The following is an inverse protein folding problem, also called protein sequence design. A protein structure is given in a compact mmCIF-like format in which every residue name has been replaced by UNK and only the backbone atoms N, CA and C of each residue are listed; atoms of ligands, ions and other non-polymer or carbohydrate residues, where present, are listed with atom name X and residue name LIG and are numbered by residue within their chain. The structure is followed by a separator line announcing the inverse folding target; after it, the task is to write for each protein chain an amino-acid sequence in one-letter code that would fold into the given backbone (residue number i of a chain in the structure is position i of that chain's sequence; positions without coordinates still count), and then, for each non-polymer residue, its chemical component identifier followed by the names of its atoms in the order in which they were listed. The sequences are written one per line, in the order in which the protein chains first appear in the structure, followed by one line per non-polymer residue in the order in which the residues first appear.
data_IF_677783877682
#
_entry.id   IF_677783877682
#
_cell.length_a   1.000
_cell.length_b   1.000
_cell.length_c   1.000
_cell.angle_alpha   90.00
_cell.angle_beta   90.00
_cell.angle_gamma   90.00
#
_symmetry.space_group_name_H-M   'P 1'
#
loop_
_entity.id
_entity.type
_entity.pdbx_description
1 polymer ?
#
# COMPACT_ATOMS: atom_id res chain seq x y z
N UNK A 1 62.89 84.81 -30.18
CA UNK A 1 61.87 83.74 -30.30
C UNK A 1 60.59 84.86 -29.44
N UNK A 2 59.63 84.89 -29.66
CA UNK A 2 58.33 85.39 -30.10
C UNK A 2 57.09 85.70 -28.56
N UNK A 3 57.04 86.36 -27.65
CA UNK A 3 56.48 86.95 -26.96
C UNK A 3 54.86 86.41 -27.35
N UNK A 4 54.23 86.35 -25.83
CA UNK A 4 53.27 86.72 -25.61
C UNK A 4 52.24 87.24 -26.40
N UNK A 5 50.79 87.16 -25.42
CA UNK A 5 49.85 87.95 -25.29
C UNK A 5 48.13 87.42 -25.73
N UNK A 6 47.38 87.38 -25.60
CA UNK A 6 46.06 87.89 -25.42
C UNK A 6 45.17 86.85 -24.53
N UNK A 7 44.56 87.56 -23.44
CA UNK A 7 43.53 88.06 -23.14
C UNK A 7 41.81 87.20 -23.39
N UNK A 8 40.79 87.66 -22.88
CA UNK A 8 40.07 88.29 -21.32
C UNK A 8 39.05 87.28 -21.39
N UNK A 9 38.52 87.49 -19.87
CA UNK A 9 37.19 87.70 -19.49
C UNK A 9 36.20 86.51 -19.63
N UNK A 10 35.53 86.49 -18.27
CA UNK A 10 34.27 86.51 -18.14
C UNK A 10 33.55 85.56 -16.79
N UNK A 11 33.20 85.59 -15.71
CA UNK A 11 32.05 85.41 -15.25
C UNK A 11 31.29 84.72 -15.04
N UNK A 12 31.16 83.63 -13.88
CA UNK A 12 30.53 83.11 -13.20
C UNK A 12 28.99 83.58 -13.63
N UNK A 13 27.41 82.24 -13.94
CA UNK A 13 26.48 82.65 -12.45
C UNK A 13 26.29 81.69 -12.63
N UNK A 14 25.83 81.43 -11.08
CA UNK A 14 25.07 80.37 -10.08
C UNK A 14 23.35 80.30 -10.66
N UNK A 15 23.45 79.13 -11.44
CA UNK A 15 22.36 78.57 -11.61
C UNK A 15 22.62 77.06 -10.51
N UNK A 16 20.80 77.74 -9.80
CA UNK A 16 20.07 76.64 -8.92
C UNK A 16 20.14 75.84 -9.39
N UNK A 17 21.21 74.16 -8.87
CA UNK A 17 20.11 72.92 -8.71
C UNK A 17 18.66 72.91 -7.93
N UNK A 18 17.25 72.68 -9.00
CA UNK A 18 16.10 72.66 -8.41
C UNK A 18 16.42 71.28 -8.10
N UNK A 19 15.15 70.25 -7.22
CA UNK A 19 15.20 68.98 -6.60
C UNK A 19 13.97 68.70 -8.16
N UNK A 20 13.92 68.65 -9.25
CA UNK A 20 12.71 68.32 -10.22
C UNK A 20 13.73 67.03 -10.96
N UNK A 21 14.14 67.15 -11.42
CA UNK A 21 14.86 65.81 -12.26
C UNK A 21 15.20 64.33 -11.26
N UNK A 22 15.08 64.28 -9.47
CA UNK A 22 15.25 63.21 -8.85
C UNK A 22 13.98 62.31 -8.87
N UNK A 23 12.61 63.32 -8.90
CA UNK A 23 11.54 62.52 -8.83
C UNK A 23 10.95 61.51 -9.93
N UNK A 24 11.33 62.00 -11.27
CA UNK A 24 10.96 61.74 -12.56
C UNK A 24 11.80 60.43 -12.67
N UNK A 25 12.99 60.10 -12.53
CA UNK A 25 13.98 58.62 -12.38
C UNK A 25 13.67 57.52 -11.15
N UNK A 26 12.89 58.64 -10.39
CA UNK A 26 12.55 57.54 -9.80
C UNK A 26 11.20 56.83 -10.20
N UNK A 27 10.38 57.49 -10.68
CA UNK A 27 9.20 57.06 -11.34
C UNK A 27 9.18 56.05 -12.56
N UNK A 28 9.78 55.97 -13.52
CA UNK A 28 10.58 55.44 -14.56
C UNK A 28 11.16 54.29 -14.20
N UNK A 29 11.68 53.85 -12.96
CA UNK A 29 12.46 53.09 -12.71
C UNK A 29 11.00 52.38 -12.14
N UNK A 30 10.44 52.46 -11.15
CA UNK A 30 9.17 51.96 -10.59
C UNK A 30 8.39 51.15 -11.89
N UNK A 31 8.13 51.50 -12.93
CA UNK A 31 7.00 51.69 -14.29
C UNK A 31 7.74 50.37 -14.25
N UNK A 32 8.91 50.64 -15.19
CA UNK A 32 9.88 49.09 -15.53
C UNK A 32 10.17 48.05 -14.80
N UNK A 33 10.12 47.89 -13.34
CA UNK A 33 9.73 47.24 -12.42
C UNK A 33 8.63 46.30 -12.40
N UNK A 34 7.66 46.91 -12.89
CA UNK A 34 5.80 46.97 -12.00
C UNK A 34 5.83 45.96 -13.60
N UNK A 35 6.25 46.14 -14.58
CA UNK A 35 6.22 45.54 -16.12
C UNK A 35 7.15 44.60 -16.24
N UNK A 36 8.09 43.98 -15.58
CA UNK A 36 9.02 43.09 -15.90
C UNK A 36 8.56 41.95 -14.64
N UNK A 37 7.83 42.76 -13.53
CA UNK A 37 6.74 41.90 -12.79
C UNK A 37 6.02 41.17 -13.54
N UNK A 38 4.96 42.30 -14.07
CA UNK A 38 3.82 41.31 -14.97
C UNK A 38 4.27 40.78 -16.06
N UNK A 39 5.31 40.67 -16.79
CA UNK A 39 5.56 39.78 -17.87
C UNK A 39 6.28 38.50 -16.92
N UNK A 40 6.89 38.34 -15.92
CA UNK A 40 7.92 37.16 -15.45
C UNK A 40 6.06 36.61 -15.15
N UNK A 41 5.02 36.88 -14.47
CA UNK A 41 3.93 36.34 -13.94
C UNK A 41 3.58 36.57 -15.16
N UNK A 42 2.87 36.69 -16.03
CA UNK A 42 2.31 36.69 -17.36
C UNK A 42 2.86 35.44 -18.26
N UNK A 43 4.37 35.39 -18.28
CA UNK A 43 5.13 33.81 -18.94
C UNK A 43 4.75 33.01 -17.58
N UNK A 44 5.08 33.05 -16.60
CA UNK A 44 4.67 32.11 -15.22
C UNK A 44 3.45 31.28 -15.42
N UNK A 45 2.53 32.13 -15.43
CA UNK A 45 1.31 31.54 -16.24
C UNK A 45 1.04 31.06 -17.29
N UNK A 46 1.44 31.53 -18.11
CA UNK A 46 1.27 30.65 -19.51
C UNK A 46 2.13 29.21 -19.31
N UNK A 47 3.45 29.19 -18.54
CA UNK A 47 4.22 28.16 -18.65
C UNK A 47 3.57 27.26 -17.55
N UNK A 48 3.43 27.54 -16.64
CA UNK A 48 2.30 26.57 -15.78
C UNK A 48 0.66 26.25 -16.28
N UNK A 49 0.49 26.67 -17.34
CA UNK A 49 -1.24 26.33 -18.02
C UNK A 49 -0.48 25.51 -19.10
N UNK A 50 0.48 25.89 -19.61
CA UNK A 50 0.85 24.95 -20.83
C UNK A 50 1.49 23.76 -20.69
N UNK A 51 2.67 23.45 -19.02
CA UNK A 51 3.04 22.78 -18.23
C UNK A 51 1.66 21.43 -17.62
N UNK A 52 1.16 22.28 -17.51
CA UNK A 52 -0.31 21.53 -16.52
C UNK A 52 -1.32 20.76 -17.68
N UNK A 53 -1.22 21.07 -19.04
CA UNK A 53 -2.08 20.56 -20.13
C UNK A 53 -1.19 19.32 -20.31
N UNK A 54 -0.16 19.75 -20.60
CA UNK A 54 1.19 18.75 -21.09
C UNK A 54 0.39 17.67 -20.10
N UNK A 55 1.04 17.99 -18.98
CA UNK A 55 1.03 16.78 -17.96
C UNK A 55 0.04 15.76 -18.04
N UNK A 56 -1.54 16.82 -18.43
CA UNK A 56 -2.11 16.05 -18.44
C UNK A 56 -2.71 15.11 -19.75
N UNK A 57 -2.12 15.78 -21.00
CA UNK A 57 -2.69 14.87 -22.04
C UNK A 57 -1.53 13.79 -22.43
N UNK A 58 -0.08 14.04 -22.03
CA UNK A 58 0.71 12.69 -22.07
C UNK A 58 0.56 11.69 -21.62
N UNK A 59 0.09 11.16 -20.80
CA UNK A 59 -0.37 10.16 -19.76
C UNK A 59 -1.44 9.96 -20.92
N UNK A 60 -2.44 10.81 -21.18
CA UNK A 60 -3.64 10.12 -21.70
C UNK A 60 -3.64 9.41 -22.90
N UNK A 61 -2.57 10.17 -23.71
CA UNK A 61 -2.57 9.83 -25.14
C UNK A 61 -1.72 8.66 -25.26
N UNK A 62 -0.69 8.41 -24.14
CA UNK A 62 0.13 6.77 -24.23
C UNK A 62 -0.94 5.67 -23.44
N UNK A 63 -1.71 6.08 -22.86
CA UNK A 63 -2.23 5.18 -21.87
C UNK A 63 -3.55 4.54 -23.19
N UNK A 64 -4.30 5.75 -23.64
CA UNK A 64 -5.21 5.48 -25.01
C UNK A 64 -4.39 4.79 -26.21
N UNK A 65 -3.13 4.87 -26.20
CA UNK A 65 -2.09 4.10 -27.53
C UNK A 65 -2.34 2.93 -26.99
N UNK A 66 -1.95 2.20 -25.96
CA UNK A 66 -1.75 1.23 -25.68
C UNK A 66 -2.85 -0.03 -25.43
N UNK A 67 -4.08 0.92 -24.44
CA UNK A 67 -5.36 0.12 -24.55
C UNK A 67 -5.89 -0.37 -26.14
N UNK A 68 -5.32 0.70 -27.00
CA UNK A 68 -6.14 0.26 -28.33
C UNK A 68 -5.17 -0.81 -28.89
N UNK A 69 -3.71 -0.80 -28.42
CA UNK A 69 -2.99 -1.61 -28.97
C UNK A 69 -3.17 -3.22 -28.18
N UNK A 70 -3.64 -3.04 -27.05
CA UNK A 70 -4.21 -4.73 -26.38
C UNK A 70 -5.42 -5.16 -26.62
N UNK A 71 -6.23 -3.77 -27.34
CA UNK A 71 -7.67 -4.45 -27.66
C UNK A 71 -8.52 -4.65 -26.39
N UNK A 72 -8.18 -3.91 -25.52
CA UNK A 72 -9.23 -3.69 -23.94
C UNK A 72 -10.08 -2.55 -24.71
N UNK A 73 -11.45 -2.31 -24.63
CA UNK A 73 -12.36 -1.48 -24.34
C UNK A 73 -12.63 -0.56 -23.32
N UNK A 74 -11.65 0.61 -22.74
CA UNK A 74 -11.78 1.30 -21.61
C UNK A 74 -12.37 2.57 -22.12
N UNK A 75 -13.60 2.44 -21.51
CA UNK A 75 -14.93 3.11 -21.90
C UNK A 75 -14.81 4.91 -20.98
N UNK A 76 -13.51 4.43 -19.99
CA UNK A 76 -13.27 5.63 -19.32
C UNK A 76 -12.12 6.47 -19.42
N UNK A 77 -11.83 7.86 -19.70
CA UNK A 77 -10.20 8.50 -19.83
C UNK A 77 -9.59 8.13 -18.84
N UNK A 78 -10.28 8.42 -17.42
CA UNK A 78 -9.53 8.05 -16.28
C UNK A 78 -8.48 7.35 -16.10
N UNK A 79 -8.66 5.91 -16.71
CA UNK A 79 -7.86 4.78 -16.51
C UNK A 79 -6.56 4.41 -17.40
N UNK A 80 -7.54 5.39 -18.96
CA UNK A 80 -6.20 5.95 -19.11
C UNK A 80 -4.98 6.70 -18.81
N UNK A 81 -5.43 7.62 -18.17
CA UNK A 81 -4.41 8.75 -17.89
C UNK A 81 -3.72 8.58 -16.63
N UNK A 82 -4.48 7.04 -15.94
CA UNK A 82 -4.22 7.25 -14.86
C UNK A 82 -3.02 5.73 -14.63
N UNK A 83 -2.82 4.62 -15.99
CA UNK A 83 -2.19 4.10 -16.94
C UNK A 83 -0.76 4.28 -17.32
N UNK A 84 -1.19 5.50 -18.35
CA UNK A 84 -0.06 6.31 -18.75
C UNK A 84 0.70 7.04 -18.14
N UNK A 85 0.25 7.75 -16.67
CA UNK A 85 1.13 7.84 -16.17
C UNK A 85 2.20 6.93 -15.18
N UNK A 86 1.50 6.07 -14.61
CA UNK A 86 2.59 5.16 -14.40
C UNK A 86 3.42 4.42 -15.29
N UNK A 87 2.79 4.33 -16.63
CA UNK A 87 4.17 4.18 -17.89
C UNK A 87 5.03 5.32 -17.38
N UNK A 88 4.94 6.79 -17.66
CA UNK A 88 5.57 7.14 -17.70
C UNK A 88 6.80 7.51 -16.64
N UNK A 89 6.06 7.59 -15.28
CA UNK A 89 6.65 7.43 -14.02
C UNK A 89 7.82 6.23 -13.80
N UNK A 90 7.37 5.11 -14.64
CA UNK A 90 7.93 3.75 -14.16
C UNK A 90 9.14 3.81 -15.34
N UNK A 91 9.01 4.80 -16.26
CA UNK A 91 9.82 5.00 -17.25
C UNK A 91 11.30 5.59 -16.89
N UNK A 92 10.58 6.54 -16.22
CA UNK A 92 11.41 7.86 -15.68
C UNK A 92 12.55 7.53 -14.50
N UNK A 93 11.81 6.45 -13.46
CA UNK A 93 12.37 5.98 -12.43
C UNK A 93 13.56 4.80 -12.99
N UNK A 94 12.92 4.00 -14.28
CA UNK A 94 14.17 2.93 -14.91
C UNK A 94 15.17 3.76 -15.73
N UNK A 95 14.98 5.03 -15.87
CA UNK A 95 16.10 5.89 -16.58
C UNK A 95 16.99 6.34 -15.95
N UNK A 96 16.27 6.98 -14.81
CA UNK A 96 17.48 6.94 -13.52
C UNK A 96 18.42 6.16 -12.88
N UNK A 97 17.48 5.00 -12.98
CA UNK A 97 18.29 3.93 -12.36
C UNK A 97 19.19 3.39 -13.27
N UNK A 98 19.21 3.23 -14.57
CA UNK A 98 19.58 3.06 -15.45
C UNK A 98 21.10 4.05 -15.68
N UNK A 99 20.33 5.00 -15.33
CA UNK A 99 21.58 6.45 -15.42
C UNK A 99 22.47 5.85 -14.37
N UNK A 100 21.85 5.59 -13.23
CA UNK A 100 22.84 5.26 -11.92
C UNK A 100 23.74 4.15 -12.03
N UNK A 101 23.55 3.18 -12.71
CA UNK A 101 24.16 1.71 -12.82
C UNK A 101 25.14 1.93 -13.58
N UNK A 102 25.00 2.33 -14.77
CA UNK A 102 25.24 3.35 -16.00
C UNK A 102 26.72 3.85 -15.47
N UNK A 103 26.91 4.63 -14.54
CA UNK A 103 27.82 5.67 -14.29
C UNK A 103 28.43 4.47 -12.84
N UNK A 104 27.97 3.63 -12.48
CA UNK A 104 28.93 2.37 -11.80
C UNK A 104 29.61 1.53 -12.56
N UNK A 105 29.00 1.30 -13.62
CA UNK A 105 29.37 0.09 -14.72
C UNK A 105 31.21 -0.01 -15.25
N UNK A 106 31.76 1.02 -14.22
CA UNK A 106 32.87 1.27 -14.48
C UNK A 106 33.99 0.13 -13.62
N UNK A 107 33.04 -0.72 -13.11
CA UNK A 107 34.29 -1.26 -12.47
C UNK A 107 33.39 -3.24 -11.91
N UNK A 108 33.67 -4.29 -11.85
CA UNK A 108 33.26 -5.99 -11.83
C UNK A 108 32.51 -5.73 -10.88
N UNK A 109 32.77 -5.06 -9.79
CA UNK A 109 31.64 -5.27 -8.42
C UNK A 109 30.26 -4.21 -9.00
N UNK A 110 29.87 -3.93 -10.21
CA UNK A 110 28.72 -3.64 -10.36
C UNK A 110 27.98 -4.47 -10.96
N UNK A 111 28.33 -5.75 -11.29
CA UNK A 111 27.53 -6.47 -12.10
C UNK A 111 26.94 -7.67 -10.86
N UNK A 112 27.80 -7.59 -9.63
CA UNK A 112 27.32 -8.06 -8.41
C UNK A 112 26.58 -6.97 -7.74
N UNK A 113 26.55 -6.30 -7.74
CA UNK A 113 25.37 -4.99 -6.81
C UNK A 113 24.27 -5.42 -8.06
N UNK A 114 24.54 -5.19 -9.26
CA UNK A 114 22.96 -4.83 -10.20
C UNK A 114 22.31 -6.67 -9.87
N UNK A 115 23.30 -7.72 -9.85
CA UNK A 115 22.15 -9.08 -10.36
C UNK A 115 21.39 -9.00 -8.31
N UNK A 116 22.37 -8.71 -7.40
CA UNK A 116 21.80 -8.80 -6.06
C UNK A 116 20.41 -7.89 -5.90
N UNK A 117 20.75 -6.61 -6.48
CA UNK A 117 19.33 -5.81 -6.78
C UNK A 117 18.22 -6.08 -7.18
N UNK A 118 18.48 -6.51 -8.70
CA UNK A 118 17.37 -7.43 -9.27
C UNK A 118 17.07 -8.67 -8.54
N UNK A 119 17.44 -8.84 -8.18
CA UNK A 119 17.20 -10.43 -7.09
C UNK A 119 16.28 -10.06 -5.73
N UNK A 120 16.90 -8.62 -5.40
CA UNK A 120 15.85 -8.01 -4.08
C UNK A 120 14.66 -7.57 -4.66
N UNK A 121 14.41 -6.87 -5.93
CA UNK A 121 13.35 -6.71 -6.53
C UNK A 121 12.35 -7.35 -6.76
N UNK A 122 12.80 -9.00 -7.71
CA UNK A 122 11.96 -9.79 -7.97
C UNK A 122 11.66 -10.62 -6.53
N UNK A 123 11.74 -10.54 -5.29
CA UNK A 123 11.55 -10.72 -4.42
C UNK A 123 10.54 -9.96 -3.89
N UNK A 124 10.82 -9.06 -3.48
CA UNK A 124 9.90 -7.65 -3.52
C UNK A 124 8.53 -7.59 -4.19
N UNK A 125 8.70 -7.65 -5.48
CA UNK A 125 7.60 -7.94 -5.72
C UNK A 125 7.12 -9.13 -6.01
N UNK A 126 7.14 -10.53 -5.98
CA UNK A 126 6.77 -11.59 -5.47
C UNK A 126 5.78 -11.66 -4.14
N UNK A 127 6.85 -11.30 -3.34
CA UNK A 127 5.44 -10.62 -2.02
C UNK A 127 4.55 -9.56 -2.01
N UNK A 128 4.64 -8.72 -2.64
CA UNK A 128 3.37 -7.71 -3.34
C UNK A 128 2.47 -8.17 -3.54
N UNK A 129 2.89 -9.02 -4.72
CA UNK A 129 2.06 -9.84 -5.77
C UNK A 129 1.20 -10.85 -4.63
N UNK A 130 1.28 -11.39 -4.39
CA UNK A 130 1.14 -12.60 -3.26
C UNK A 130 0.09 -11.91 -2.07
N UNK A 131 0.89 -10.80 -1.15
CA UNK A 131 0.05 -10.30 -0.50
C UNK A 131 -0.69 -9.16 -0.71
N UNK A 132 -0.29 -8.06 -2.06
CA UNK A 132 -1.25 -7.26 -2.48
C UNK A 132 -2.37 -7.58 -3.10
N UNK A 133 -1.87 -8.89 -3.70
CA UNK A 133 -2.84 -8.98 -5.47
C UNK A 133 -3.81 -10.02 -5.19
N UNK A 134 -2.80 -11.32 -4.66
CA UNK A 134 -3.25 -12.63 -4.65
C UNK A 134 -4.25 -13.22 -3.52
N UNK A 135 -3.98 -13.14 -2.29
CA UNK A 135 -4.41 -12.95 -1.07
C UNK A 135 -5.84 -12.20 -0.93
N UNK A 136 -5.92 -10.84 -1.87
CA UNK A 136 -7.33 -9.95 -1.66
C UNK A 136 -7.98 -10.28 -2.39
N UNK A 137 -7.73 -10.58 -3.31
CA UNK A 137 -8.40 -11.21 -4.72
C UNK A 137 -9.10 -13.11 -4.32
N UNK A 138 -8.45 -13.82 -3.83
CA UNK A 138 -9.32 -14.82 -2.95
C UNK A 138 -10.26 -14.76 -1.91
N UNK A 139 -9.73 -13.97 -1.03
CA UNK A 139 -10.57 -13.68 -0.11
C UNK A 139 -11.81 -12.71 -0.44
N UNK A 140 -11.86 -11.82 -1.21
CA UNK A 140 -12.58 -10.90 -2.07
C UNK A 140 -13.98 -12.16 -2.57
N UNK A 141 -13.36 -12.82 -3.69
CA UNK A 141 -14.48 -14.00 -4.45
C UNK A 141 -14.98 -14.69 -3.28
N UNK A 142 -14.59 -15.22 -1.95
CA UNK A 142 -14.99 -15.95 -1.17
C UNK A 142 -16.18 -15.47 -1.06
N UNK A 143 -16.06 -13.86 -0.31
CA UNK A 143 -16.61 -13.20 -0.17
C UNK A 143 -18.36 -12.51 -0.80
N UNK A 144 -17.99 -12.54 -1.90
CA UNK A 144 -18.69 -12.54 -2.69
C UNK A 144 -19.45 -13.21 -3.11
N UNK A 145 -19.01 -14.82 -3.03
CA UNK A 145 -19.55 -16.49 -3.31
C UNK A 145 -20.46 -16.70 -2.13
N UNK A 146 -19.99 -16.64 -1.25
CA UNK A 146 -21.10 -16.56 0.37
C UNK A 146 -22.13 -15.23 0.55
N UNK A 147 -21.68 -14.00 0.46
CA UNK A 147 -22.86 -13.06 0.60
C UNK A 147 -23.00 -12.44 -0.24
N UNK A 148 -22.64 -11.79 -0.74
CA UNK A 148 -22.88 -11.02 -1.87
C UNK A 148 -23.91 -11.20 -3.11
N UNK A 149 -23.62 -12.57 -3.45
CA UNK A 149 -24.15 -13.00 -4.46
C UNK A 149 -26.09 -13.65 -4.25
N UNK A 150 -26.11 -13.42 -2.91
CA UNK A 150 -27.28 -13.89 -2.40
C UNK A 150 -28.09 -12.38 -1.84
N UNK A 151 -26.92 -11.12 -2.37
CA UNK A 151 -28.30 -10.25 -2.12
C UNK A 151 -28.18 -9.66 -3.81
N UNK A 152 -27.48 -9.91 -4.39
CA UNK A 152 -28.20 -9.61 -6.52
C UNK A 152 -29.71 -10.09 -6.22
N UNK A 153 -30.46 -9.37 -6.85
CA UNK A 153 -31.91 -9.76 -7.18
C UNK A 153 -31.77 -10.55 -8.52
N UNK A 154 -33.27 -11.48 -8.63
CA UNK A 154 -33.05 -11.76 -9.92
C UNK A 154 -33.66 -11.42 -11.21
N UNK A 155 -33.34 -9.97 -10.95
CA UNK A 155 -32.91 -9.25 -12.34
C UNK A 155 -31.80 -8.99 -12.89
N UNK A 156 -30.63 -8.65 -12.10
CA UNK A 156 -29.06 -8.85 -12.34
C UNK A 156 -28.22 -9.77 -13.63
N UNK A 157 -28.31 -9.19 -14.81
CA UNK A 157 -27.70 -9.71 -15.57
C UNK A 157 -26.40 -9.75 -14.76
N UNK A 158 -25.71 -11.22 -15.37
CA UNK A 158 -24.42 -11.92 -14.41
C UNK A 158 -23.24 -11.21 -15.38
N UNK A 159 -23.42 -9.59 -15.40
CA UNK A 159 -22.06 -8.67 -16.02
C UNK A 159 -20.77 -9.37 -14.39
N UNK A 160 -20.29 -10.60 -15.01
CA UNK A 160 -19.48 -11.12 -14.08
C UNK A 160 -18.56 -10.16 -13.23
N UNK A 161 -18.74 -10.84 -12.04
CA UNK A 161 -17.57 -9.65 -11.06
C UNK A 161 -16.38 -9.33 -11.60
N UNK A 162 -16.50 -7.84 -11.80
CA UNK A 162 -15.42 -7.23 -11.66
C UNK A 162 -14.40 -7.54 -10.97
N UNK A 163 -12.89 -8.60 -11.33
CA UNK A 163 -12.14 -9.28 -10.47
C UNK A 163 -11.56 -8.23 -9.28
N UNK A 164 -11.58 -6.47 -10.38
CA UNK A 164 -11.38 -5.18 -9.32
C UNK A 164 -11.77 -4.83 -8.21
N UNK A 165 -13.09 -5.42 -8.35
CA UNK A 165 -14.25 -5.14 -7.22
C UNK A 165 -14.38 -6.27 -5.91
N UNK A 166 -14.26 -7.26 -6.62
CA UNK A 166 -13.60 -8.37 -5.45
C UNK A 166 -12.12 -8.29 -4.83
N UNK A 167 -11.10 -7.67 -5.66
CA UNK A 167 -9.85 -7.58 -5.08
C UNK A 167 -9.86 -6.46 -4.06
N UNK A 168 -10.84 -5.13 -4.30
CA UNK A 168 -11.22 -4.34 -3.33
C UNK A 168 -11.73 -4.43 -2.21
N UNK A 169 -13.03 -5.56 -2.32
CA UNK A 169 -13.63 -6.08 -1.01
C UNK A 169 -12.70 -7.09 -0.25
N UNK A 170 -11.80 -7.06 -1.07
CA UNK A 170 -10.74 -8.39 0.05
C UNK A 170 -9.42 -7.22 0.76
N UNK A 171 -9.21 -6.71 0.14
CA UNK A 171 -7.64 -5.55 0.45
C UNK A 171 -8.85 -4.65 1.48
N UNK A 172 -9.97 -4.66 1.94
CA UNK A 172 -11.05 -4.03 2.52
C UNK A 172 -10.85 -4.79 4.14
N UNK A 173 -11.06 -6.23 3.59
CA UNK A 173 -10.90 -7.29 4.45
C UNK A 173 -9.97 -7.63 5.23
N UNK A 174 -8.80 -7.56 4.35
CA UNK A 174 -7.25 -7.39 5.10
C UNK A 174 -7.35 -6.57 5.94
N UNK A 175 -7.26 -4.99 5.30
CA UNK A 175 -7.04 -3.85 6.82
C UNK A 175 -7.97 -4.01 7.14
N UNK A 176 -8.87 -4.68 7.64
CA UNK A 176 -9.89 -4.53 8.79
C UNK A 176 -8.96 -5.81 9.50
N UNK A 177 -9.21 -6.89 9.71
CA UNK A 177 -8.11 -8.12 10.00
C UNK A 177 -6.87 -7.22 10.11
N UNK A 178 -5.83 -6.69 9.65
CA UNK A 178 -4.60 -6.43 10.20
C UNK A 178 -4.99 -5.27 11.63
N UNK A 179 -5.38 -4.31 11.66
CA UNK A 179 -5.95 -3.26 11.94
C UNK A 179 -6.83 -3.82 13.41
N UNK A 180 -7.36 -4.84 13.65
CA UNK A 180 -7.69 -5.83 14.11
C UNK A 180 -6.42 -6.48 15.13
N UNK A 181 -5.71 -7.08 14.31
CA UNK A 181 -4.56 -7.69 14.80
C UNK A 181 -3.72 -6.40 15.64
N UNK A 182 -3.54 -5.75 14.87
CA UNK A 182 -2.76 -4.71 15.73
C UNK A 182 -3.09 -4.19 17.34
N UNK A 183 -4.14 -4.03 17.15
CA UNK A 183 -5.26 -3.00 18.16
C UNK A 183 -5.20 -4.02 19.22
N UNK A 184 -4.18 -5.01 19.29
CA UNK A 184 -3.74 -6.09 20.64
C UNK A 184 -5.19 -6.98 20.61
N UNK A 185 -6.39 -6.86 20.25
CA UNK A 185 -7.56 -7.85 20.56
C UNK A 185 -7.48 -8.91 20.10
N UNK A 186 -6.48 -9.81 19.18
CA UNK A 186 -5.84 -10.53 18.68
C UNK A 186 -4.52 -11.16 19.42
N UNK A 187 -4.67 -11.16 20.54
CA UNK A 187 -3.34 -11.72 21.37
C UNK A 187 -1.98 -13.04 20.83
N UNK A 188 -2.35 -13.31 19.45
CA UNK A 188 -1.17 -14.14 18.79
C UNK A 188 0.13 -13.61 18.83
N UNK A 189 1.06 -13.50 19.46
CA UNK A 189 2.44 -12.81 19.14
C UNK A 189 3.22 -13.04 18.70
N UNK A 190 2.87 -14.18 17.44
CA UNK A 190 3.43 -14.58 16.17
C UNK A 190 2.46 -13.47 14.88
N UNK A 191 1.22 -13.44 15.18
CA UNK A 191 0.47 -11.94 14.00
C UNK A 191 1.28 -11.11 13.87
N UNK A 192 1.66 -10.49 15.09
CA UNK A 192 1.75 -9.27 15.78
C UNK A 192 3.24 -8.91 14.75
N UNK A 193 4.13 -9.86 15.46
CA UNK A 193 5.72 -9.85 14.95
C UNK A 193 5.64 -10.00 13.50
N UNK A 194 4.94 -11.10 12.99
CA UNK A 194 5.01 -10.96 11.33
C UNK A 194 4.26 -9.67 10.65
N UNK A 195 3.37 -9.02 11.18
CA UNK A 195 2.97 -8.02 10.60
C UNK A 195 3.67 -6.35 10.55
N UNK A 196 4.25 -6.13 11.39
CA UNK A 196 5.12 -5.48 11.83
C UNK A 196 6.40 -5.75 11.15
N UNK A 197 6.87 -6.84 10.98
CA UNK A 197 7.63 -7.02 10.33
C UNK A 197 7.28 -6.49 8.48
N UNK A 198 6.29 -7.22 8.27
CA UNK A 198 5.99 -6.45 6.61
C UNK A 198 5.68 -5.15 6.33
N UNK A 199 5.52 -4.73 7.87
CA UNK A 199 5.56 -3.35 7.70
C UNK A 199 6.72 -2.22 8.09
N UNK A 200 7.23 -2.59 8.92
CA UNK A 200 9.16 -2.60 9.02
C UNK A 200 10.19 -2.89 7.65
N UNK A 201 9.88 -3.58 7.03
CA UNK A 201 9.97 -4.41 5.41
C UNK A 201 11.65 -3.36 5.32
N UNK A 202 12.66 -4.34 5.37
CA UNK A 202 14.09 -3.90 5.27
C UNK A 202 14.36 -4.64 4.40
N UNK A 203 14.53 -3.80 3.23
CA UNK A 203 15.09 -4.61 2.01
C UNK A 203 16.37 -5.40 1.95
N UNK A 204 17.53 -4.34 2.68
CA UNK A 204 18.66 -4.99 3.11
C UNK A 204 18.43 -6.77 3.71
N UNK A 205 17.53 -7.25 4.28
CA UNK A 205 17.70 -8.45 4.78
C UNK A 205 16.27 -9.43 3.81
N UNK A 206 15.67 -8.96 3.24
CA UNK A 206 15.22 -9.48 2.32
C UNK A 206 15.87 -11.23 1.89
N UNK A 207 16.78 -11.23 1.50
CA UNK A 207 17.44 -12.35 1.00
C UNK A 207 17.55 -13.24 1.91
N UNK A 208 17.30 -13.09 3.58
CA UNK A 208 17.41 -14.48 4.57
C UNK A 208 16.24 -14.69 4.83
N UNK A 209 15.42 -13.44 5.09
CA UNK A 209 13.27 -13.33 5.54
C UNK A 209 13.01 -13.76 4.39
N UNK A 210 12.89 -13.68 3.50
CA UNK A 210 12.40 -14.16 1.99
C UNK A 210 11.16 -15.24 1.98
N UNK A 211 12.52 -16.61 2.20
CA UNK A 211 11.63 -17.92 2.50
C UNK A 211 11.42 -18.12 4.11
N UNK A 212 11.47 -17.59 4.74
CA UNK A 212 10.54 -17.80 6.22
C UNK A 212 9.25 -16.85 5.67
N UNK A 213 9.09 -15.86 5.36
CA UNK A 213 7.82 -14.77 5.21
C UNK A 213 7.16 -16.07 4.11
N UNK A 214 7.35 -16.19 2.98
CA UNK A 214 6.94 -16.70 2.18
C UNK A 214 6.09 -18.30 3.04
N UNK A 215 7.38 -19.29 3.59
CA UNK A 215 6.71 -20.46 4.53
C UNK A 215 5.82 -20.18 5.58
N UNK A 216 5.99 -19.23 6.60
CA UNK A 216 5.48 -18.96 7.56
C UNK A 216 4.45 -18.38 7.86
N UNK A 217 3.93 -17.14 6.90
CA UNK A 217 3.38 -16.35 6.32
C UNK A 217 2.11 -16.13 5.26
N UNK A 218 2.76 -16.48 3.83
CA UNK A 218 2.27 -16.76 3.04
C UNK A 218 1.00 -17.76 2.87
N UNK A 219 2.31 -18.98 2.82
CA UNK A 219 1.42 -20.38 2.41
C UNK A 219 0.53 -20.51 3.70
N UNK A 220 0.70 -20.54 4.83
CA UNK A 220 -0.37 -21.05 5.35
C UNK A 220 -1.83 -20.27 5.27
N UNK A 221 -1.62 -18.85 5.07
CA UNK A 221 -2.47 -17.88 4.26
C UNK A 221 -3.14 -18.31 2.95
N UNK A 222 -2.53 -18.72 1.71
CA UNK A 222 -2.71 -19.31 0.78
C UNK A 222 -3.22 -20.56 0.94
N UNK A 223 -2.95 -21.40 1.59
CA UNK A 223 -3.64 -22.28 2.23
C UNK A 223 -5.10 -22.88 2.39
N UNK A 224 -5.12 -21.65 3.64
CA UNK A 224 -6.24 -21.96 4.02
C UNK A 224 -7.03 -21.39 3.09
N UNK A 225 -7.15 -20.16 2.17
CA UNK A 225 -7.96 -19.41 1.50
C UNK A 225 -8.33 -20.83 0.15
N UNK A 226 -7.28 -21.23 -0.73
CA UNK A 226 -7.65 -22.21 -1.21
C UNK A 226 -8.05 -23.46 -0.87
N UNK A 227 -8.28 -23.94 0.31
CA UNK A 227 -9.05 -25.14 1.33
C UNK A 227 -10.43 -24.17 1.68
N UNK A 228 -10.92 -23.15 1.61
CA UNK A 228 -11.62 -22.66 1.77
C UNK A 228 -12.59 -22.41 0.75
N UNK A 229 -11.86 -22.43 -1.02
CA UNK A 229 -12.47 -22.61 -2.12
C UNK A 229 -12.77 -23.82 -2.16
N UNK A 230 -11.68 -24.54 -2.13
CA UNK A 230 -12.17 -25.79 -2.60
C UNK A 230 -13.09 -26.97 -1.72
N UNK A 231 -13.52 -26.82 -0.89
CA UNK A 231 -14.78 -27.74 -0.08
C UNK A 231 -15.83 -26.70 -0.55
N UNK A 232 -16.22 -25.94 -0.93
CA UNK A 232 -17.80 -25.43 -1.23
C UNK A 232 -17.71 -26.30 -3.06
N UNK A 233 -16.57 -26.29 -3.52
CA UNK A 233 -16.30 -26.77 -4.93
C UNK A 233 -16.17 -28.45 -4.68
N UNK A 234 -15.74 -28.98 -4.12
CA UNK A 234 -15.54 -30.42 -3.99
C UNK A 234 -17.13 -30.59 -3.71
N UNK A 235 -17.81 -29.95 -2.45
CA UNK A 235 -19.11 -30.29 -2.07
C UNK A 235 -20.15 -30.01 -3.28
N UNK A 236 -19.73 -29.51 -4.11
CA UNK A 236 -21.49 -29.43 -5.23
C UNK A 236 -20.86 -30.55 -5.99
N UNK A 237 -19.92 -30.87 -6.63
CA UNK A 237 -19.03 -32.08 -7.51
C UNK A 237 -19.72 -33.14 -6.80
N UNK A 238 -19.54 -33.46 -5.47
CA UNK A 238 -20.01 -34.72 -5.28
C UNK A 238 -21.52 -34.66 -4.86
N UNK A 239 -22.25 -33.80 -4.70
CA UNK A 239 -23.73 -33.67 -4.62
C UNK A 239 -23.78 -33.73 -6.32
N UNK A 240 -23.78 -33.11 -6.86
CA UNK A 240 -23.77 -33.81 -8.56
C UNK A 240 -23.77 -35.18 -9.06
N UNK A 241 -22.61 -35.78 -8.52
CA UNK A 241 -22.70 -37.13 -8.41
C UNK A 241 -23.66 -38.03 -7.77
N UNK A 242 -24.15 -37.49 -6.93
CA UNK A 242 -24.87 -38.67 -6.27
C UNK A 242 -26.60 -38.02 -6.86
N UNK A 243 -26.54 -36.74 -7.37
CA UNK A 243 -27.88 -36.11 -7.92
C UNK A 243 -27.59 -35.20 -9.27
N UNK A 244 -27.35 -35.88 -10.07
CA UNK A 244 -27.34 -35.48 -11.62
C UNK A 244 -28.39 -34.44 -11.78
N UNK A 245 -27.94 -33.28 -11.89
CA UNK A 245 -28.74 -32.10 -12.24
C UNK A 245 -28.58 -31.01 -13.46
N UNK A 246 -29.60 -30.12 -13.88
CA UNK A 246 -29.25 -29.28 -14.97
C UNK A 246 -27.90 -27.88 -14.44
N UNK A 247 -27.30 -27.85 -15.62
CA UNK A 247 -26.01 -26.91 -15.47
C UNK A 247 -26.34 -25.82 -14.61
N UNK A 248 -27.52 -25.30 -14.82
CA UNK A 248 -28.06 -24.19 -14.32
C UNK A 248 -28.27 -24.35 -12.54
N UNK A 249 -28.91 -25.36 -12.04
CA UNK A 249 -28.88 -26.19 -10.85
C UNK A 249 -27.77 -25.96 -9.98
N UNK A 250 -26.54 -26.55 -11.21
CA UNK A 250 -24.91 -27.03 -10.42
C UNK A 250 -24.46 -25.35 -10.06
N UNK A 251 -25.01 -24.08 -10.59
CA UNK A 251 -24.28 -22.99 -10.26
C UNK A 251 -25.42 -22.41 -9.10
N UNK A 252 -26.59 -22.40 -9.39
CA UNK A 252 -26.90 -21.82 -8.08
C UNK A 252 -27.15 -22.74 -6.41
N UNK A 253 -26.93 -24.20 -6.66
CA UNK A 253 -26.31 -25.19 -5.16
C UNK A 253 -24.65 -25.01 -5.29
N UNK A 254 -24.11 -24.17 -6.29
CA UNK A 254 -22.62 -23.42 -5.86
C UNK A 254 -22.54 -22.65 -4.89
N UNK A 255 -23.46 -21.83 -5.00
CA UNK A 255 -23.67 -20.65 -4.48
C UNK A 255 -24.12 -20.89 -2.77
N UNK A 256 -25.06 -21.93 -2.67
CA UNK A 256 -25.73 -22.42 -1.24
C UNK A 256 -24.50 -23.22 -0.71
N UNK A 257 -23.48 -23.78 -1.61
CA UNK A 257 -22.46 -24.53 -1.03
C UNK A 257 -21.79 -23.24 -0.15
N UNK A 258 -21.33 -22.45 -0.87
CA UNK A 258 -20.27 -21.53 -0.41
C UNK A 258 -20.40 -21.03 0.96
N UNK A 259 -22.16 -21.06 1.08
CA UNK A 259 -22.37 -20.23 2.59
C UNK A 259 -22.53 -21.26 3.67
N UNK A 260 -23.22 -22.65 3.07
CA UNK A 260 -22.82 -23.46 4.10
C UNK A 260 -21.88 -23.91 4.85
N UNK A 261 -20.51 -24.16 3.97
CA UNK A 261 -19.68 -24.46 4.10
C UNK A 261 -18.75 -23.31 5.29
N UNK A 262 -19.31 -22.13 4.92
CA UNK A 262 -18.78 -20.69 5.80
C UNK A 262 -19.42 -21.17 6.89
N UNK A 263 -21.04 -21.46 7.27
CA UNK A 263 -21.78 -21.64 8.27
C UNK A 263 -20.54 -22.74 9.31
N UNK A 264 -20.69 -23.96 8.98
CA UNK A 264 -20.25 -24.84 9.50
C UNK A 264 -18.75 -24.06 9.71
N UNK A 265 -17.91 -24.08 8.66
CA UNK A 265 -16.70 -23.59 9.45
C UNK A 265 -16.46 -22.35 10.54
N UNK A 266 -17.65 -21.33 10.47
CA UNK A 266 -17.87 -20.49 11.78
C UNK A 266 -18.23 -21.08 12.89
N UNK A 267 -19.23 -22.07 12.94
CA UNK A 267 -19.78 -23.09 13.74
C UNK A 267 -18.15 -23.91 14.94
N UNK A 268 -17.67 -24.36 13.77
CA UNK A 268 -16.36 -25.41 14.40
C UNK A 268 -15.83 -24.20 14.59
N UNK A 269 -14.99 -22.97 14.32
CA UNK A 269 -14.69 -22.33 14.73
C UNK A 269 -14.59 -21.56 16.13
N UNK A 270 -16.09 -21.30 16.01
CA UNK A 270 -17.01 -20.85 17.94
C UNK A 270 -16.69 -21.64 18.48
N UNK A 271 -17.34 -22.83 18.25
CA UNK A 271 -17.42 -24.25 19.54
C UNK A 271 -15.80 -24.13 19.75
N UNK A 272 -14.48 -24.64 19.04
CA UNK A 272 -13.57 -24.51 19.04
C UNK A 272 -12.61 -23.33 20.35
N UNK A 273 -13.27 -22.04 19.93
CA UNK A 273 -12.54 -21.39 20.58
C UNK A 273 -13.68 -20.84 21.85
N UNK A 274 -14.70 -21.43 22.08
CA UNK A 274 -15.39 -21.56 23.68
C UNK A 274 -14.77 -22.59 24.27
N UNK A 275 -14.28 -23.71 23.74
CA UNK A 275 -13.58 -24.87 24.11
C UNK A 275 -11.93 -24.50 24.98
N UNK A 276 -11.73 -23.71 24.45
CA UNK A 276 -10.43 -23.56 24.43
C UNK A 276 -10.26 -22.16 25.71
N UNK A 277 -11.64 -21.18 25.77
CA UNK A 277 -11.62 -20.29 26.66
C UNK A 277 -11.99 -21.04 28.06
N UNK A 278 -13.10 -21.97 27.62
CA UNK A 278 -13.36 -22.96 29.02
C UNK A 278 -12.04 -23.50 29.61
N UNK A 279 -11.10 -24.39 28.83
CA UNK A 279 -9.79 -24.92 29.68
C UNK A 279 -9.20 -24.10 30.04
N UNK A 280 -9.04 -22.82 29.12
CA UNK A 280 -8.23 -21.70 30.04
C UNK A 280 -8.77 -20.95 31.53
N UNK A 281 -9.89 -21.13 31.51
CA UNK A 281 -10.26 -21.00 33.01
C UNK A 281 -10.47 -21.87 33.66
N UNK A 282 -10.69 -22.89 33.60
CA UNK A 282 -10.62 -24.36 34.73
C UNK A 282 -9.47 -24.36 34.51
N UNK A 283 -7.87 -24.29 33.63
CA UNK A 283 -6.67 -24.06 34.32
C UNK A 283 -6.55 -22.85 35.31
N UNK A 284 -6.78 -21.46 34.97
CA UNK A 284 -6.82 -20.51 35.93
C UNK A 284 -7.01 -21.13 37.32
N UNK A 285 -8.33 -21.58 37.49
CA UNK A 285 -9.06 -21.38 38.73
C UNK A 285 -8.24 -22.97 39.31
N UNK A 286 -7.57 -23.98 38.85
CA UNK A 286 -6.94 -24.72 39.20
C UNK A 286 -5.69 -24.34 40.08
N UNK A 287 -5.12 -23.54 39.25
CA UNK A 287 -3.77 -23.06 39.38
C UNK A 287 -3.76 -22.20 40.62
N UNK A 288 -4.95 -21.09 40.55
CA UNK A 288 -5.40 -20.23 41.96
C UNK A 288 -5.56 -20.65 43.12
N UNK A 289 -5.77 -22.39 42.86
CA UNK A 289 -6.14 -23.07 44.53
C UNK A 289 -4.88 -23.77 44.44
N UNK A 290 -3.93 -24.52 43.81
CA UNK A 290 -2.95 -24.70 43.43
C UNK A 290 -1.76 -23.61 44.69
N UNK A 291 -1.60 -22.44 43.98
CA UNK A 291 -1.13 -21.70 44.48
C UNK A 291 -1.66 -21.30 46.12
N UNK A 292 -2.98 -20.95 46.05
CA UNK A 292 -3.27 -20.94 47.41
C UNK A 292 -2.72 -21.70 48.39
N UNK A 293 -3.00 -23.07 48.00
CA UNK A 293 -2.26 -24.47 48.59
C UNK A 293 -0.67 -24.39 49.17
N UNK A 294 -0.33 -23.50 48.02
CA UNK A 294 1.55 -23.60 48.57
C UNK A 294 1.73 -22.69 49.43
N UNK A 295 0.95 -21.45 49.56
CA UNK A 295 0.97 -20.39 50.15
C UNK A 295 0.89 -20.48 51.52
N UNK A 296 -0.06 -21.79 51.90
CA UNK A 296 -0.87 -22.28 53.28
C UNK A 296 0.50 -23.08 53.84
N UNK A 297 0.94 -23.85 52.78
CA UNK A 297 1.85 -25.18 53.37
C UNK A 297 3.26 -24.14 53.48
N UNK A 298 3.76 -23.04 52.94
CA UNK A 298 4.72 -21.85 53.33
C UNK A 298 5.00 -21.50 54.56
N UNK A 299 3.38 -20.98 54.97
CA UNK A 299 3.10 -20.33 56.24
C UNK A 299 3.13 -21.07 57.82
N UNK A 300 2.83 -22.59 57.10
CA UNK A 300 2.96 -23.24 58.22
C UNK A 300 4.43 -23.82 58.24
N UNK A 301 5.20 -24.12 57.05
CA UNK A 301 6.65 -24.31 57.74
C UNK A 301 7.59 -24.11 58.18
N UNK A 302 7.39 -22.51 57.54
CA UNK A 302 7.74 -20.75 58.16
C UNK A 302 7.71 -20.65 59.58
N UNK A 303 6.47 -21.31 60.51
CA UNK A 303 5.95 -21.11 61.91
C UNK A 303 7.08 -22.53 61.87
N UNK A 304 6.84 -23.79 61.79
CA UNK A 304 7.53 -24.71 61.96
C UNK A 304 9.26 -24.36 62.47
N UNK A 305 9.69 -23.71 61.45
CA UNK A 305 11.13 -23.73 61.37
C UNK A 305 11.40 -22.27 62.41
N UNK A 306 10.90 -21.38 62.48
CA UNK A 306 10.69 -20.58 63.68
C UNK A 306 10.43 -20.97 64.96
N UNK A 307 9.62 -21.77 65.62
CA UNK A 307 9.33 -22.69 66.55
C UNK A 307 10.79 -23.85 67.12
N UNK A 308 11.42 -24.19 65.93
CA UNK A 308 12.48 -25.33 65.87
C UNK A 308 13.92 -24.51 66.40
N UNK A 309 14.09 -23.12 66.27
CA UNK A 309 14.87 -22.22 66.30
C UNK A 309 14.99 -21.83 67.31
N UNK A 310 13.80 -21.69 68.45
CA UNK A 310 13.70 -20.97 69.50
C UNK A 310 13.53 -21.70 70.48
N UNK A 311 13.33 -22.78 70.35
CA UNK A 311 13.79 -24.56 71.16
C UNK A 311 15.22 -24.82 71.34
#
# INVERSE_FOLDING_TARGET
QKKEHRDDDAQEPLAQNGPSTRRDATGDRCQFYRYRIGVVLFLTWIMLLVGTSLLLVLPTVLGRSIFSFVRIDCNHDIYAFAFGLLILWCSLELALSLRFVLVSFAQDEARHLFLSGLRAAVRVATITVLWAGLLPLLSGLFIEFTVLIHFRGDGYEFNGSTLLQDWAVGTLLEKAFRAVVMAGEVRDVQWIERLEWIHTGNVARMDEEFGTIIRWTITPCLVLWIGLHVCPLLATQLGHLVFPTAMEEILSRGNYAYSLCACVYLNVWMLSHIRHVVLRLHDSIRDDKYLAGIRLHNFVSGLESQNSALG
#
